data_IF_449676153303
#
_entry.id   IF_449676153303
#
_cell.length_a   1.000
_cell.length_b   1.000
_cell.length_c   1.000
_cell.angle_alpha   90.00
_cell.angle_beta   90.00
_cell.angle_gamma   90.00
#
_symmetry.space_group_name_H-M   'P 1'
#
loop_
_entity.id
_entity.type
_entity.pdbx_description
1 polymer ?
#
# COMPACT_ATOMS: atom_id res chain seq x y z
N UNK A 1 23.98 -13.53 3.47
CA UNK A 1 23.50 -12.70 3.58
C UNK A 1 21.64 -12.88 3.67
N UNK A 2 20.81 -12.88 3.96
CA UNK A 2 19.38 -13.14 4.02
C UNK A 2 18.81 -12.55 2.59
N UNK A 3 18.18 -12.91 2.30
CA UNK A 3 17.55 -12.70 0.50
C UNK A 3 16.30 -11.72 1.07
N UNK A 4 16.49 -10.09 1.55
CA UNK A 4 15.46 -9.43 1.90
C UNK A 4 14.81 -8.59 1.53
N UNK A 5 14.33 -7.76 0.93
CA UNK A 5 13.99 -6.37 0.61
C UNK A 5 13.55 -5.30 1.69
N UNK A 6 14.32 -4.38 1.50
CA UNK A 6 13.58 -3.24 2.31
C UNK A 6 12.88 -2.33 1.40
N UNK A 7 11.52 -2.34 1.75
CA UNK A 7 10.67 -0.85 1.38
C UNK A 7 10.71 -0.07 2.64
N UNK A 8 10.31 1.09 1.87
CA UNK A 8 9.72 2.54 3.18
C UNK A 8 8.34 2.64 1.94
N UNK A 9 7.48 2.54 2.60
CA UNK A 9 5.80 2.63 2.01
C UNK A 9 4.97 4.67 3.00
N UNK A 10 5.13 5.58 1.97
CA UNK A 10 3.87 6.55 2.41
C UNK A 10 2.88 5.80 1.55
N UNK A 11 1.59 5.31 2.81
CA UNK A 11 0.11 5.48 1.72
C UNK A 11 -0.64 7.14 2.81
N UNK A 12 -0.45 7.87 1.29
CA UNK A 12 -0.73 9.31 1.58
C UNK A 12 -2.33 9.22 1.24
N UNK A 13 -3.21 9.96 1.76
CA UNK A 13 -4.86 10.20 1.19
C UNK A 13 -5.15 10.04 -0.23
N UNK A 14 -4.00 10.87 -1.08
CA UNK A 14 -3.83 10.85 -2.19
C UNK A 14 -3.29 10.22 -3.08
N UNK A 15 -2.17 9.88 -2.69
CA UNK A 15 -1.19 8.52 -3.59
C UNK A 15 -0.12 8.37 -2.57
N UNK A 16 -0.48 6.78 -2.92
CA UNK A 16 0.78 6.02 -1.90
C UNK A 16 2.22 5.93 -3.05
N UNK A 17 2.94 6.28 -2.36
CA UNK A 17 4.09 6.13 -2.83
C UNK A 17 5.05 5.35 -2.19
N UNK A 18 6.61 4.49 -2.73
CA UNK A 18 7.47 3.74 -2.10
C UNK A 18 8.53 3.68 -3.02
N UNK A 19 9.74 3.57 -1.75
CA UNK A 19 10.55 3.17 -2.50
C UNK A 19 11.17 2.04 -1.54
N UNK A 20 12.16 0.71 -2.53
CA UNK A 20 13.02 -0.12 -2.28
C UNK A 20 13.97 -0.32 -3.55
N UNK A 21 15.13 -1.02 -2.91
CA UNK A 21 16.35 -0.98 -3.61
C UNK A 21 16.20 -2.44 -4.02
N UNK A 22 16.66 -2.12 -5.69
CA UNK A 22 16.35 -3.38 -6.67
C UNK A 22 17.99 -4.57 -6.03
N UNK A 23 17.59 -5.61 -6.93
CA UNK A 23 18.99 -6.25 -6.73
C UNK A 23 20.37 -6.08 -7.16
N UNK A 24 20.39 -4.76 -7.89
CA UNK A 24 21.40 -4.14 -8.30
C UNK A 24 21.76 -2.91 -7.46
N UNK A 25 21.13 -2.85 -6.26
CA UNK A 25 21.47 -1.71 -5.08
C UNK A 25 20.90 -0.58 -5.36
N UNK A 26 20.03 -0.58 -6.47
CA UNK A 26 19.78 0.57 -7.17
C UNK A 26 17.90 0.92 -6.10
N UNK A 27 17.88 2.38 -5.82
CA UNK A 27 16.70 3.14 -5.06
C UNK A 27 16.01 3.27 -6.03
N UNK A 28 14.82 2.07 -6.37
CA UNK A 28 13.73 2.63 -7.36
C UNK A 28 12.71 3.09 -6.41
N UNK A 29 11.98 4.00 -7.19
CA UNK A 29 10.87 5.29 -6.53
C UNK A 29 9.26 5.08 -7.23
N UNK A 30 7.88 4.35 -6.74
CA UNK A 30 7.01 4.66 -7.46
C UNK A 30 6.01 5.34 -6.64
N UNK A 31 4.69 5.05 -7.27
CA UNK A 31 3.91 5.52 -6.76
C UNK A 31 2.10 5.49 -7.91
N UNK A 32 1.33 5.11 -6.81
CA UNK A 32 -0.27 5.27 -7.67
C UNK A 32 -0.96 5.90 -6.72
N UNK A 33 -2.48 5.61 -7.04
CA UNK A 33 -3.29 6.65 -6.66
C UNK A 33 -3.94 6.13 -5.31
N UNK A 34 -4.31 6.56 -4.29
CA UNK A 34 -4.56 5.73 -2.70
C UNK A 34 -6.20 6.16 -2.79
N UNK A 35 -6.61 5.43 -4.22
CA UNK A 35 -7.81 5.48 -4.53
C UNK A 35 -8.74 3.66 -4.28
N UNK A 36 -9.70 3.17 -3.29
CA UNK A 36 -9.96 2.10 -3.34
C UNK A 36 -11.42 1.91 -3.14
N UNK A 37 -12.27 0.67 -3.86
CA UNK A 37 -13.32 0.38 -4.31
C UNK A 37 -13.70 -1.15 -4.12
N UNK A 38 -14.25 -1.66 -3.05
CA UNK A 38 -15.24 -2.90 -3.13
C UNK A 38 -15.94 -2.93 -4.14
N UNK A 39 -15.22 -3.95 -4.96
CA UNK A 39 -16.45 -4.65 -5.86
C UNK A 39 -16.50 -5.94 -6.16
N UNK A 40 -17.30 -6.88 -6.41
CA UNK A 40 -17.29 -8.30 -6.82
C UNK A 40 -16.89 -8.36 -8.28
N UNK A 41 -17.65 -7.50 -9.19
CA UNK A 41 -17.12 -7.77 -10.52
C UNK A 41 -16.91 -6.61 -11.20
N UNK A 42 -15.38 -6.60 -11.40
CA UNK A 42 -14.56 -5.38 -12.44
C UNK A 42 -14.64 -5.41 -13.37
N UNK A 43 -15.72 -5.81 -14.30
CA UNK A 43 -16.05 -6.17 -15.55
C UNK A 43 -15.28 -5.17 -16.61
N UNK A 44 -13.76 -4.94 -16.57
CA UNK A 44 -12.81 -4.28 -17.48
C UNK A 44 -11.92 -4.88 -17.15
N UNK A 45 -11.19 -4.78 -18.50
CA UNK A 45 -9.65 -5.46 -18.15
C UNK A 45 -8.85 -4.05 -17.32
N UNK A 46 -7.84 -4.38 -16.65
CA UNK A 46 -7.18 -3.09 -15.71
C UNK A 46 -5.99 -2.37 -16.68
N UNK A 47 -6.21 -1.33 -16.66
CA UNK A 47 -5.29 -0.61 -17.24
C UNK A 47 -4.84 0.73 -16.41
N UNK A 48 -3.77 1.45 -16.68
CA UNK A 48 -2.53 2.61 -15.71
C UNK A 48 -2.26 1.49 -14.73
N UNK A 49 -2.11 2.01 -13.42
CA UNK A 49 -1.66 2.31 -12.10
C UNK A 49 -3.09 1.58 -11.53
N UNK A 50 -3.67 0.56 -12.11
CA UNK A 50 -4.74 -0.09 -11.65
C UNK A 50 -5.07 -1.50 -11.15
N UNK A 51 -4.67 -1.76 -9.94
CA UNK A 51 -4.74 -3.20 -9.58
C UNK A 51 -6.11 -3.77 -8.90
N UNK A 52 -6.32 -5.36 -9.35
CA UNK A 52 -7.08 -5.95 -8.81
C UNK A 52 -6.76 -7.02 -7.60
N UNK A 53 -7.48 -6.77 -6.73
CA UNK A 53 -6.52 -7.32 -4.88
C UNK A 53 -8.20 -8.31 -4.64
N UNK A 54 -7.62 -9.38 -4.21
CA UNK A 54 -8.62 -10.15 -3.41
C UNK A 54 -7.96 -10.24 -1.59
N UNK A 55 -8.88 -9.80 -0.56
CA UNK A 55 -7.90 -10.21 0.56
C UNK A 55 -9.35 -10.41 1.47
N UNK A 56 -8.76 -12.14 2.03
CA UNK A 56 -9.98 -12.70 2.48
C UNK A 56 -10.94 -13.10 1.38
N UNK A 57 -12.50 -12.86 2.00
CA UNK A 57 -13.75 -12.40 0.86
C UNK A 57 -13.95 -11.86 0.08
N UNK A 58 -12.71 -10.71 0.34
CA UNK A 58 -13.73 -9.36 -0.36
C UNK A 58 -12.55 -9.02 -1.36
N UNK A 59 -12.99 -8.21 -2.59
CA UNK A 59 -12.29 -7.65 -4.02
C UNK A 59 -12.10 -6.16 -4.09
N UNK A 60 -11.35 -5.67 -3.93
CA UNK A 60 -11.06 -4.86 -4.30
C UNK A 60 -10.29 -4.29 -5.73
N UNK A 61 -10.64 -2.89 -6.24
CA UNK A 61 -10.31 -1.98 -6.96
C UNK A 61 -9.23 -0.61 -6.65
N UNK A 62 -8.09 -0.63 -6.74
CA UNK A 62 -7.08 0.11 -6.33
C UNK A 62 -6.69 0.89 -7.53
N UNK A 63 -6.43 2.33 -7.76
CA UNK A 63 -5.19 3.08 -8.34
C UNK A 63 -6.75 3.93 -9.22
N UNK A 64 -5.93 4.10 -10.69
CA UNK A 64 -6.19 5.43 -11.34
C UNK A 64 -7.94 4.82 -11.96
N UNK A 65 -8.37 3.86 -12.07
CA UNK A 65 -9.31 3.85 -12.69
C UNK A 65 -10.51 3.58 -11.86
N UNK A 66 -10.19 3.53 -10.34
CA UNK A 66 -11.55 4.33 -9.12
C UNK A 66 -11.74 5.16 -9.29
N UNK A 67 -12.96 5.90 -9.29
CA UNK A 67 -13.89 7.12 -9.72
C UNK A 67 -13.14 7.67 -8.16
N UNK A 68 -12.86 9.17 -8.05
CA UNK A 68 -12.49 9.98 -7.35
C UNK A 68 -13.40 10.17 -6.10
N UNK A 69 -14.81 9.90 -6.72
CA UNK A 69 -15.75 9.80 -5.55
C UNK A 69 -16.32 8.76 -4.60
N UNK A 70 -14.56 7.87 -4.83
CA UNK A 70 -14.20 6.71 -3.33
C UNK A 70 -13.04 7.34 -3.12
N UNK A 71 -12.82 8.70 -3.21
CA UNK A 71 -11.86 8.75 -2.11
C UNK A 71 -12.08 8.97 -0.87
N UNK A 72 -11.21 7.91 0.15
CA UNK A 72 -11.83 8.33 1.52
C UNK A 72 -11.06 9.50 2.47
N UNK A 73 -11.95 10.38 2.66
CA UNK A 73 -11.71 11.86 3.25
C UNK A 73 -11.23 11.69 4.82
N UNK A 74 -12.33 10.68 5.25
CA UNK A 74 -12.02 10.46 6.96
C UNK A 74 -10.12 11.32 6.75
N UNK A 75 -9.66 11.33 8.40
CA UNK A 75 -8.29 11.86 8.49
C UNK A 75 -8.15 10.95 9.05
N UNK A 76 -8.27 9.72 9.23
CA UNK A 76 -7.30 8.49 9.80
C UNK A 76 -7.20 8.27 8.86
N UNK A 77 -5.76 7.60 8.98
CA UNK A 77 -5.23 6.98 8.16
C UNK A 77 -4.58 5.02 8.82
N UNK A 78 -5.18 4.87 9.65
CA UNK A 78 -5.18 3.48 10.13
C UNK A 78 -6.80 3.40 9.51
N UNK A 79 -6.96 2.71 8.11
CA UNK A 79 -7.89 2.31 7.63
C UNK A 79 -7.53 1.19 6.53
N UNK A 80 -9.12 0.20 5.90
CA UNK A 80 -8.70 -0.46 5.15
C UNK A 80 -8.16 -0.33 3.85
N UNK A 81 -8.11 1.17 3.23
CA UNK A 81 -7.58 1.88 1.89
C UNK A 81 -6.19 1.54 2.00
N UNK A 82 -5.34 2.43 2.80
CA UNK A 82 -4.19 2.37 3.62
C UNK A 82 -3.30 1.17 4.02
N UNK A 83 -4.00 -0.11 4.47
CA UNK A 83 -3.45 -1.47 4.50
C UNK A 83 -3.64 -1.86 3.36
N UNK A 84 -4.54 -1.98 2.33
CA UNK A 84 -4.33 -2.92 1.05
C UNK A 84 -3.38 -1.63 0.18
N UNK A 85 -2.90 -0.40 0.61
CA UNK A 85 -2.04 -0.10 -0.74
C UNK A 85 -0.64 0.04 -0.39
N UNK A 86 -0.42 -0.02 1.15
CA UNK A 86 0.88 -1.05 1.78
C UNK A 86 1.07 -2.18 1.22
N UNK A 87 -0.06 -2.88 1.56
CA UNK A 87 -0.12 -4.13 0.66
C UNK A 87 0.19 -4.87 -1.25
N UNK A 88 -0.38 -3.30 -1.75
CA UNK A 88 -0.02 -3.76 -3.13
C UNK A 88 1.48 -2.40 -3.53
N UNK A 89 2.02 -2.57 -2.68
CA UNK A 89 3.22 -2.43 -2.56
C UNK A 89 4.28 -2.62 -2.37
N UNK A 90 3.73 -3.46 -1.74
CA UNK A 90 4.80 -5.04 -0.88
C UNK A 90 4.73 -5.66 -2.23
N UNK A 91 3.45 -6.25 -2.58
CA UNK A 91 3.57 -6.95 -3.54
C UNK A 91 3.83 -7.03 -5.33
N UNK A 92 3.89 -5.72 -5.61
CA UNK A 92 4.78 -5.58 -6.50
C UNK A 92 6.20 -5.41 -6.61
N UNK A 93 6.84 -5.38 -4.94
CA UNK A 93 8.19 -5.27 -4.87
C UNK A 93 8.37 -6.65 -5.21
N UNK A 94 7.84 -7.81 -4.24
CA UNK A 94 7.95 -9.18 -4.03
C UNK A 94 8.17 -9.99 -5.95
N UNK A 95 6.93 -9.58 -6.75
CA UNK A 95 7.00 -9.61 -7.82
C UNK A 95 7.92 -9.40 -8.91
N UNK A 96 8.59 -8.14 -8.71
CA UNK A 96 9.73 -7.44 -9.31
C UNK A 96 10.86 -8.13 -9.35
N UNK A 97 11.52 -8.40 -7.61
CA UNK A 97 12.34 -9.30 -6.77
C UNK A 97 12.60 -10.30 -6.89
N UNK A 98 11.30 -11.47 -6.88
CA UNK A 98 11.12 -12.79 -6.70
C UNK A 98 11.41 -12.87 -5.01
N UNK A 99 11.80 -11.94 -4.18
CA UNK A 99 12.21 -12.01 -2.71
C UNK A 99 10.84 -11.74 -1.73
N UNK A 100 10.73 -12.82 -1.11
CA UNK A 100 9.40 -12.68 -0.42
C UNK A 100 9.58 -12.56 0.79
N UNK A 101 10.85 -12.17 1.23
CA UNK A 101 11.07 -11.63 3.23
C UNK A 101 11.22 -10.15 2.98
N UNK A 102 10.58 -9.32 3.45
CA UNK A 102 10.19 -7.79 3.50
C UNK A 102 10.71 -7.36 4.75
N UNK A 103 11.13 -6.40 4.76
CA UNK A 103 11.43 -5.42 6.07
C UNK A 103 10.65 -4.11 5.63
N UNK A 104 9.62 -3.46 6.11
CA UNK A 104 8.82 -2.65 5.90
C UNK A 104 8.96 -1.75 6.73
N UNK A 105 9.36 -0.01 6.47
CA UNK A 105 9.37 0.66 6.99
C UNK A 105 7.67 1.34 6.66
N UNK A 106 6.82 1.85 7.45
CA UNK A 106 5.76 2.40 7.02
C UNK A 106 5.74 3.94 7.88
N UNK A 107 5.34 5.04 6.83
CA UNK A 107 5.17 6.69 7.73
C UNK A 107 3.93 6.47 8.46
N UNK A 108 3.48 7.04 9.61
CA UNK A 108 2.75 7.22 10.36
C UNK A 108 2.83 9.15 11.00
N UNK A 109 1.01 9.31 11.24
CA UNK A 109 0.86 11.01 11.36
C UNK A 109 1.97 11.04 12.61
N UNK A 110 2.63 11.90 12.99
CA UNK A 110 2.82 12.51 14.22
C UNK A 110 2.30 12.41 15.45
N UNK A 111 1.09 12.81 15.58
CA UNK A 111 0.14 12.78 16.63
C UNK A 111 -0.33 11.06 16.96
N UNK A 112 0.11 9.97 16.53
CA UNK A 112 0.04 8.83 16.20
C UNK A 112 1.73 8.21 16.58
N UNK A 113 1.86 8.69 16.16
CA UNK A 113 3.99 8.20 16.75
C UNK A 113 4.11 8.86 17.94
N UNK A 114 3.75 9.87 18.42
CA UNK A 114 3.91 10.28 19.75
C UNK A 114 3.37 9.92 20.77
N UNK A 115 2.53 8.85 20.46
CA UNK A 115 1.32 8.23 21.24
C UNK A 115 2.13 6.84 21.04
N UNK A 116 2.35 6.21 22.93
CA UNK A 116 2.51 4.79 22.17
C UNK A 116 1.72 3.73 22.36
N UNK A 117 0.65 3.68 23.05
CA UNK A 117 -0.44 3.10 22.69
C UNK A 117 -0.87 3.15 21.14
N UNK A 118 -1.23 4.30 20.32
CA UNK A 118 -1.71 4.05 19.19
C UNK A 118 -0.81 3.83 18.03
N UNK A 119 0.55 4.36 18.52
CA UNK A 119 1.74 3.86 17.59
C UNK A 119 1.79 2.52 18.05
N UNK A 120 1.54 1.17 18.78
CA UNK A 120 1.53 0.12 18.75
C UNK A 120 0.14 -0.68 18.13
N UNK A 121 -1.19 -0.11 18.19
CA UNK A 121 -2.00 -0.45 17.36
C UNK A 121 -1.95 -0.82 16.05
N UNK A 122 -1.77 1.08 15.59
CA UNK A 122 -0.98 1.06 14.40
C UNK A 122 -0.23 -0.09 13.94
N UNK A 123 0.62 -0.23 14.79
CA UNK A 123 1.81 -1.21 14.21
C UNK A 123 1.14 -2.93 14.33
N UNK A 124 0.54 -2.67 15.23
CA UNK A 124 -0.96 -4.24 15.00
C UNK A 124 -1.24 -4.38 13.96
N UNK A 125 -2.29 -2.87 13.34
CA UNK A 125 -2.97 -3.43 11.95
C UNK A 125 -2.67 -3.32 11.06
N UNK A 126 -1.29 -2.92 10.86
CA UNK A 126 -0.31 -3.64 9.37
C UNK A 126 0.15 -4.71 9.28
#
# INVERSE_FOLDING_TARGET
MENTVLIAVDAGKDTTKYVYKNELGVLQKESFRTKVQEADNFGADVQGKTFKIQLEDKNYMIGDMVSESKLNYDLSKTSIEHKLCVYVAIAKVVLETGINKVKLAVGIPANIYKNEQLKNEYKQYM
#
